data_IF_530104602127
#
_entry.id   IF_530104602127
#
_cell.length_a   1.000
_cell.length_b   1.000
_cell.length_c   1.000
_cell.angle_alpha   90.00
_cell.angle_beta   90.00
_cell.angle_gamma   90.00
#
_symmetry.space_group_name_H-M   'P 1'
#
loop_
_entity.id
_entity.type
_entity.pdbx_description
1 polymer ?
#
# COMPACT_ATOMS: atom_id res chain seq x y z
N UNK A 1 -17.31 -18.16 -8.14
CA UNK A 1 -17.26 -17.39 -6.72
C UNK A 1 -16.37 -15.99 -7.52
N UNK A 2 -16.99 -15.05 -7.53
CA UNK A 2 -16.77 -13.48 -8.00
C UNK A 2 -15.34 -13.30 -6.76
N UNK A 3 -14.68 -13.23 -7.75
CA UNK A 3 -13.69 -12.37 -6.53
C UNK A 3 -13.69 -11.04 -6.31
N UNK A 4 -14.19 -10.12 -5.79
CA UNK A 4 -14.04 -8.99 -5.65
C UNK A 4 -13.12 -7.89 -5.69
N UNK A 5 -12.46 -7.87 -6.30
CA UNK A 5 -11.60 -6.65 -6.49
C UNK A 5 -11.68 -5.28 -6.36
N UNK A 6 -11.48 -5.08 -5.01
CA UNK A 6 -11.71 -3.13 -4.41
C UNK A 6 -10.39 -2.85 -5.02
N UNK A 7 -10.54 -1.75 -6.02
CA UNK A 7 -9.86 -0.77 -6.47
C UNK A 7 -10.08 0.17 -5.41
N UNK A 8 -8.82 0.74 -5.05
CA UNK A 8 -8.29 1.67 -4.11
C UNK A 8 -7.58 2.51 -4.28
N UNK A 9 -7.91 4.23 -4.69
CA UNK A 9 -7.15 5.08 -5.26
C UNK A 9 -6.27 5.67 -3.98
N UNK A 10 -5.12 5.84 -3.88
CA UNK A 10 -4.44 6.32 -2.78
C UNK A 10 -4.20 8.13 -3.27
N UNK A 11 -4.42 8.98 -2.45
CA UNK A 11 -4.32 10.49 -3.55
C UNK A 11 -4.10 11.53 -1.96
N UNK A 12 -2.90 12.39 -2.47
CA UNK A 12 -2.83 13.56 -1.53
C UNK A 12 -1.52 12.88 -0.79
N UNK A 13 -1.05 13.49 0.03
CA UNK A 13 0.24 13.45 1.00
C UNK A 13 0.06 12.02 1.64
N UNK A 14 1.12 11.24 1.91
CA UNK A 14 1.13 10.13 2.49
C UNK A 14 2.59 10.35 3.51
N UNK A 15 2.84 10.69 4.93
CA UNK A 15 3.24 11.58 5.65
C UNK A 15 2.94 10.81 7.18
N UNK A 16 3.66 10.85 8.16
CA UNK A 16 3.10 10.89 9.40
C UNK A 16 1.68 11.53 9.61
N UNK A 17 1.33 12.63 9.46
CA UNK A 17 0.29 13.44 9.05
C UNK A 17 -1.19 12.42 9.22
N UNK A 18 -0.98 12.29 7.71
CA UNK A 18 -1.81 11.58 7.02
C UNK A 18 -2.21 9.60 6.70
N UNK A 19 -1.06 9.22 7.22
CA UNK A 19 -0.72 7.96 7.02
C UNK A 19 -1.35 7.05 7.98
N UNK A 20 -1.83 7.29 9.46
CA UNK A 20 -2.54 6.56 10.69
C UNK A 20 -3.97 6.05 9.83
N UNK A 21 -4.72 8.13 9.24
CA UNK A 21 -5.65 7.86 9.29
C UNK A 21 -6.18 6.78 7.98
N UNK A 22 -4.78 7.18 6.81
CA UNK A 22 -5.09 5.83 5.69
C UNK A 22 -4.95 4.53 6.10
N UNK A 23 -4.38 4.27 6.97
CA UNK A 23 -4.06 3.07 7.37
C UNK A 23 -5.31 2.42 7.96
N UNK A 24 -5.72 3.17 8.89
CA UNK A 24 -7.71 3.00 9.21
C UNK A 24 -8.44 2.59 8.38
N UNK A 25 -8.91 3.42 7.44
CA UNK A 25 -9.27 3.29 6.14
C UNK A 25 -9.17 1.87 5.08
N UNK A 26 -7.75 1.58 5.03
CA UNK A 26 -6.82 0.65 4.23
C UNK A 26 -7.23 -0.61 5.42
N UNK A 27 -7.26 -0.83 6.37
CA UNK A 27 -7.53 -1.93 7.20
C UNK A 27 -9.00 -2.48 7.57
N UNK A 28 -10.08 -1.39 7.08
CA UNK A 28 -11.39 -1.77 6.70
C UNK A 28 -11.83 -2.13 5.82
N UNK A 29 -11.41 -0.89 4.47
CA UNK A 29 -11.16 -2.51 3.22
C UNK A 29 -11.03 -3.18 3.08
N UNK A 30 -9.74 -3.66 3.32
CA UNK A 30 -8.94 -5.35 3.35
C UNK A 30 -9.66 -6.01 3.94
N UNK A 31 -10.32 -6.09 5.56
CA UNK A 31 -11.49 -6.92 6.27
C UNK A 31 -12.38 -7.28 5.30
N UNK A 32 -13.10 -6.19 4.62
CA UNK A 32 -14.47 -6.43 4.23
C UNK A 32 -14.49 -7.45 2.42
N UNK A 33 -13.01 -7.38 2.33
CA UNK A 33 -12.84 -8.07 0.87
C UNK A 33 -11.89 -9.23 0.53
N UNK A 34 -11.58 -9.63 -0.25
CA UNK A 34 -10.57 -11.01 -0.01
C UNK A 34 -8.25 -9.85 -0.47
N UNK A 35 -9.21 -9.28 -2.06
CA UNK A 35 -7.94 -8.44 -1.97
C UNK A 35 -8.03 -7.23 -2.18
N UNK A 36 -7.16 -6.13 -2.27
CA UNK A 36 -7.29 -4.67 -2.24
C UNK A 36 -5.82 -4.37 -3.35
N UNK A 37 -6.98 -3.70 -4.16
CA UNK A 37 -5.91 -2.87 -5.12
C UNK A 37 -5.42 -1.38 -4.90
N UNK A 38 -4.07 -1.36 -4.77
CA UNK A 38 -3.85 0.10 -4.18
C UNK A 38 -3.02 0.75 -5.85
N UNK A 39 -4.07 1.91 -6.10
CA UNK A 39 -3.49 2.68 -6.71
C UNK A 39 -2.71 3.78 -6.33
N UNK A 40 -1.83 4.38 -6.66
CA UNK A 40 -0.67 5.23 -6.10
C UNK A 40 -0.49 6.13 -6.88
N UNK A 41 -1.23 6.70 -8.03
CA UNK A 41 -0.96 7.52 -9.04
C UNK A 41 -1.20 9.20 -8.69
N UNK A 42 -2.15 9.32 -7.71
CA UNK A 42 -2.35 10.74 -6.73
C UNK A 42 -1.63 11.12 -5.97
N UNK A 43 -0.71 10.19 -5.31
CA UNK A 43 0.13 10.53 -4.19
C UNK A 43 0.79 11.39 -4.42
N UNK A 44 1.09 12.78 -3.94
CA UNK A 44 1.99 13.65 -4.26
C UNK A 44 2.85 13.80 -3.48
N UNK A 45 2.95 13.44 -2.41
CA UNK A 45 4.18 13.11 -1.13
C UNK A 45 4.23 12.02 -0.28
N UNK A 46 5.52 11.56 -0.42
CA UNK A 46 5.57 10.45 0.54
C UNK A 46 6.94 10.40 1.34
N UNK A 47 6.65 10.04 2.61
CA UNK A 47 8.28 9.84 3.62
C UNK A 47 8.08 8.50 4.16
N UNK A 48 8.80 8.04 4.95
CA UNK A 48 9.11 6.88 5.63
C UNK A 48 7.74 6.56 6.37
N UNK A 49 6.93 7.32 6.85
CA UNK A 49 5.42 6.64 7.18
C UNK A 49 4.84 6.34 6.06
N UNK A 50 5.11 6.47 5.00
CA UNK A 50 4.22 5.87 3.67
C UNK A 50 4.76 4.37 3.45
N UNK A 51 5.98 4.52 3.80
CA UNK A 51 6.52 2.63 3.80
C UNK A 51 5.72 2.18 5.15
N UNK A 52 5.88 2.79 6.62
CA UNK A 52 5.54 2.06 7.75
C UNK A 52 3.74 1.90 7.33
N UNK A 53 3.10 2.54 6.48
CA UNK A 53 1.87 2.28 6.01
C UNK A 53 1.73 1.10 5.64
N UNK A 54 2.37 0.79 4.74
CA UNK A 54 2.13 -0.27 3.58
C UNK A 54 2.51 -1.52 4.26
N UNK A 55 3.67 -1.59 5.06
CA UNK A 55 4.30 -2.75 5.64
C UNK A 55 3.02 -3.14 7.04
N UNK A 56 2.64 -2.19 7.75
CA UNK A 56 1.88 -2.42 8.36
C UNK A 56 0.47 -2.67 7.76
N UNK A 57 -0.05 -2.24 6.75
CA UNK A 57 -0.97 -2.72 5.72
C UNK A 57 -0.79 -4.59 6.02
N UNK A 58 0.36 -4.69 5.23
CA UNK A 58 0.72 -6.13 4.63
C UNK A 58 0.60 -7.05 6.01
N UNK A 59 1.18 -6.50 7.22
CA UNK A 59 0.76 -7.26 7.98
C UNK A 59 -0.39 -7.86 8.70
N UNK A 60 -1.37 -6.37 9.03
CA UNK A 60 -2.49 -6.46 9.42
C UNK A 60 -3.18 -7.91 8.39
N UNK A 61 -3.03 -7.46 7.07
CA UNK A 61 -3.68 -8.48 5.91
C UNK A 61 -2.92 -9.57 6.28
N UNK A 62 -1.85 -9.96 6.02
CA UNK A 62 -1.20 -11.92 6.42
C UNK A 62 -1.87 -12.33 7.65
N UNK A 63 -2.39 -11.41 8.62
CA UNK A 63 -2.68 -11.94 10.15
C UNK A 63 -4.07 -12.73 9.87
N UNK A 64 -4.74 -11.83 8.59
CA UNK A 64 -6.36 -12.55 8.47
C UNK A 64 -6.09 -13.30 6.87
N UNK A 65 -5.32 -13.59 6.64
CA UNK A 65 -5.05 -14.13 5.12
C UNK A 65 -5.36 -13.62 3.86
N UNK A 66 -5.13 -12.34 3.99
CA UNK A 66 -5.62 -11.18 3.00
C UNK A 66 -4.15 -10.44 2.04
N UNK A 67 -4.13 -10.30 1.08
CA UNK A 67 -3.44 -9.41 0.23
C UNK A 67 -3.86 -8.45 0.00
N UNK A 68 -3.10 -7.68 -0.58
CA UNK A 68 -3.00 -6.27 -1.57
C UNK A 68 -1.66 -6.16 -2.60
N UNK A 69 -2.20 -5.48 -3.76
CA UNK A 69 -1.02 -5.45 -4.73
C UNK A 69 -0.64 -3.33 -4.90
N UNK A 70 -0.08 -3.16 -5.00
CA UNK A 70 0.41 -1.69 -5.61
C UNK A 70 0.07 -1.66 -7.28
N UNK A 71 0.26 -0.18 -7.18
CA UNK A 71 0.03 0.08 -8.54
C UNK A 71 0.47 1.59 -8.54
N UNK A 72 0.84 2.09 -10.25
CA UNK A 72 1.62 3.26 -9.78
C UNK A 72 2.81 3.87 -8.90
N UNK A 73 3.50 2.95 -8.06
CA UNK A 73 4.37 3.30 -6.85
C UNK A 73 5.43 4.49 -7.31
N UNK A 74 5.13 5.99 -6.87
CA UNK A 74 5.88 6.82 -7.05
C UNK A 74 7.43 6.38 -6.90
N UNK A 75 8.24 7.61 -7.62
CA UNK A 75 9.63 7.04 -7.91
C UNK A 75 9.99 7.26 -6.55
N UNK A 76 9.77 8.47 -5.47
CA UNK A 76 10.26 8.34 -4.01
C UNK A 76 10.15 7.79 -3.53
N UNK A 77 8.92 7.19 -3.28
CA UNK A 77 8.81 6.12 -2.52
C UNK A 77 9.75 4.46 -2.49
N UNK A 78 9.47 4.24 -3.98
CA UNK A 78 10.89 3.72 -4.21
C UNK A 78 12.32 3.78 -3.73
N UNK A 79 12.62 5.02 -4.32
CA UNK A 79 13.85 5.58 -3.58
C UNK A 79 14.02 5.37 -2.13
N UNK A 80 12.89 5.85 -1.47
CA UNK A 80 12.73 5.73 0.26
C UNK A 80 12.99 4.12 0.73
N UNK A 81 12.38 3.25 -0.22
CA UNK A 81 12.43 1.82 0.28
C UNK A 81 14.26 1.15 -0.08
N UNK A 82 14.68 1.69 -1.02
CA UNK A 82 15.95 1.15 -1.48
C UNK A 82 16.91 1.99 -0.29
N UNK A 83 16.50 3.19 -0.02
CA UNK A 83 17.94 4.04 1.51
C UNK A 83 17.04 3.09 2.16
N UNK A 84 16.39 2.46 2.83
CA UNK A 84 16.36 2.04 3.76
C UNK A 84 16.12 0.40 3.53
N UNK A 85 16.86 -0.61 2.89
CA UNK A 85 17.25 -1.61 2.35
C UNK A 85 15.56 -2.52 2.64
N UNK A 86 14.63 -1.45 1.97
CA UNK A 86 13.45 -2.45 2.25
C UNK A 86 12.19 -2.42 0.59
N UNK A 87 13.19 -2.48 -0.17
CA UNK A 87 12.69 -2.28 -1.64
C UNK A 87 12.43 -3.79 -1.65
N UNK A 88 13.35 -4.80 -1.60
CA UNK A 88 12.81 -5.97 -2.11
C UNK A 88 11.84 -6.60 -1.13
N UNK A 89 11.35 -5.89 -0.29
CA UNK A 89 9.80 -6.16 0.60
C UNK A 89 8.71 -5.54 -0.32
N UNK A 90 8.76 -4.14 -0.64
CA UNK A 90 8.16 -3.64 -1.78
C UNK A 90 7.64 -4.32 -2.97
N UNK A 91 8.63 -4.57 -3.67
CA UNK A 91 8.76 -5.14 -4.89
C UNK A 91 7.44 -6.74 -4.53
N UNK A 92 7.11 -7.19 -3.40
CA UNK A 92 6.05 -8.28 -3.34
C UNK A 92 4.46 -7.80 -3.63
N UNK A 93 4.94 -6.26 -3.15
CA UNK A 93 3.20 -6.18 -3.09
C UNK A 93 2.93 -5.16 -4.42
N UNK A 94 4.30 -4.74 -5.50
CA UNK A 94 3.99 -4.41 -6.19
C UNK A 94 3.58 -5.52 -8.10
N UNK A 95 2.50 -4.88 -8.64
CA UNK A 95 2.37 -5.82 -9.45
C UNK A 95 3.42 -5.67 -10.94
N UNK A 96 3.76 -6.99 -11.36
CA UNK A 96 5.31 -7.23 -12.33
C UNK A 96 4.30 -6.33 -13.36
N UNK A 97 5.51 -5.39 -13.87
CA UNK A 97 5.48 -4.54 -15.26
C UNK A 97 5.11 -5.50 -15.97
N UNK A 98 3.94 -5.80 -16.54
CA UNK A 98 3.61 -6.75 -17.86
C UNK A 98 4.25 -5.88 -18.94
#
# INVERSE_FOLDING_TARGET
>A
MQVHHAATSLSGELTMLSAEQQLKTLSARLKSGDSLHLDLAKVTRADSAALSLLFELARQGAAQGKSFTLQNVPAPLISLAKLYGADTLLDKFMEPAR
#
